data_IF_369109250615
#
_entry.id   IF_369109250615
#
_cell.length_a   1.000
_cell.length_b   1.000
_cell.length_c   1.000
_cell.angle_alpha   90.00
_cell.angle_beta   90.00
_cell.angle_gamma   90.00
#
_symmetry.space_group_name_H-M   'P 1'
#
loop_
_entity.id
_entity.type
_entity.pdbx_description
1 polymer ?
#
# COMPACT_ATOMS: atom_id res chain seq x y z
N UNK A 1 37.86 -0.25 10.68
CA UNK A 1 37.41 0.60 9.72
C UNK A 1 37.65 -0.89 8.50
N UNK A 2 37.44 -1.95 8.22
CA UNK A 2 37.89 -3.30 7.40
C UNK A 2 36.43 -4.00 7.66
N UNK A 3 35.51 -4.28 8.05
CA UNK A 3 34.60 -5.03 8.68
C UNK A 3 33.42 -4.65 7.96
N UNK A 4 32.91 -3.19 7.50
CA UNK A 4 31.60 -2.84 7.01
C UNK A 4 32.05 -2.86 5.23
N UNK A 5 33.03 -3.30 5.03
CA UNK A 5 33.12 -3.50 3.40
C UNK A 5 32.83 -4.75 2.92
N UNK A 6 32.65 -5.80 3.94
CA UNK A 6 31.89 -7.26 3.71
C UNK A 6 30.66 -7.33 3.32
N UNK A 7 29.65 -6.44 4.30
CA UNK A 7 28.39 -6.72 4.25
C UNK A 7 27.26 -5.67 3.22
N UNK A 8 28.62 -4.80 2.08
CA UNK A 8 28.09 -3.73 1.54
C UNK A 8 28.79 -4.44 0.00
N UNK A 9 28.76 -5.77 -0.45
CA UNK A 9 29.90 -6.50 -1.49
C UNK A 9 28.18 -6.61 -2.39
N UNK A 10 27.91 -6.20 -3.31
CA UNK A 10 26.76 -6.90 -4.07
C UNK A 10 27.14 -7.61 -5.03
N UNK A 11 28.24 -8.84 -5.13
CA UNK A 11 28.64 -9.34 -5.77
C UNK A 11 29.01 -10.98 -5.88
N UNK A 12 27.87 -11.86 -5.41
CA UNK A 12 27.93 -13.38 -4.87
C UNK A 12 26.74 -13.41 -5.42
N UNK A 13 25.93 -12.92 -6.27
CA UNK A 13 24.58 -13.90 -6.66
C UNK A 13 25.39 -14.16 -8.35
N UNK A 14 24.63 -15.18 -8.82
CA UNK A 14 24.17 -15.46 -10.34
C UNK A 14 23.76 -14.85 -11.12
N UNK A 15 24.42 -13.68 -11.61
CA UNK A 15 24.05 -12.86 -12.94
C UNK A 15 25.14 -13.34 -13.78
N UNK A 16 24.76 -13.73 -15.02
CA UNK A 16 25.67 -12.89 -16.24
C UNK A 16 26.54 -12.04 -15.79
N UNK A 17 27.93 -12.39 -15.70
CA UNK A 17 28.86 -11.17 -15.29
C UNK A 17 28.85 -10.01 -15.85
N UNK A 18 27.92 -9.69 -14.34
CA UNK A 18 27.74 -8.23 -14.37
C UNK A 18 29.08 -7.39 -13.64
N UNK A 19 28.99 -6.03 -14.88
CA UNK A 19 30.44 -5.47 -15.33
C UNK A 19 30.79 -5.11 -14.48
N UNK A 20 31.54 -5.42 -13.60
CA UNK A 20 31.78 -4.30 -11.93
C UNK A 20 33.09 -3.22 -12.40
N UNK A 21 32.95 -2.45 -12.04
CA UNK A 21 33.88 -0.74 -12.37
C UNK A 21 33.25 0.04 -12.54
N UNK A 22 33.22 1.01 -13.72
CA UNK A 22 32.74 2.21 -14.14
C UNK A 22 31.15 1.49 -14.98
N UNK A 23 31.58 0.38 -16.02
CA UNK A 23 30.32 -0.31 -16.63
C UNK A 23 28.92 -1.00 -15.98
N UNK A 24 29.07 -1.53 -14.88
CA UNK A 24 28.21 -1.50 -13.84
C UNK A 24 27.65 -0.74 -13.36
N UNK A 25 27.92 0.50 -12.75
CA UNK A 25 27.25 2.07 -12.40
C UNK A 25 26.95 2.46 -13.35
N UNK A 26 26.98 2.39 -14.29
CA UNK A 26 26.77 3.17 -16.02
C UNK A 26 25.09 2.03 -16.30
N UNK A 27 25.50 0.67 -16.08
CA UNK A 27 24.81 -0.02 -16.46
C UNK A 27 23.25 0.16 -15.49
N UNK A 28 23.59 0.37 -14.06
CA UNK A 28 22.34 1.19 -12.59
C UNK A 28 21.87 2.24 -13.10
N UNK A 29 22.65 3.14 -13.57
CA UNK A 29 22.28 4.55 -13.69
C UNK A 29 21.75 4.32 -14.93
N UNK A 30 21.99 3.92 -16.29
CA UNK A 30 21.08 3.92 -17.35
C UNK A 30 20.00 2.84 -17.41
N UNK A 31 19.80 1.96 -16.38
CA UNK A 31 18.70 1.52 -15.72
C UNK A 31 17.29 2.25 -15.27
N UNK A 32 17.92 2.83 -13.96
CA UNK A 32 17.57 4.30 -13.37
C UNK A 32 16.73 5.48 -14.36
N UNK A 33 17.43 5.66 -15.09
CA UNK A 33 17.65 6.92 -15.87
C UNK A 33 16.29 6.09 -17.25
N UNK A 34 16.32 4.74 -17.59
CA UNK A 34 15.32 4.28 -18.64
C UNK A 34 13.97 4.42 -17.10
N UNK A 35 13.53 3.79 -16.30
CA UNK A 35 12.70 3.80 -15.50
C UNK A 35 12.11 5.03 -15.00
N UNK A 36 12.96 6.09 -15.05
CA UNK A 36 12.25 7.60 -14.65
C UNK A 36 11.59 7.90 -15.89
N UNK A 37 12.73 7.77 -17.31
CA UNK A 37 11.61 8.21 -18.41
C UNK A 37 10.43 7.59 -18.98
N UNK A 38 10.50 6.16 -18.38
CA UNK A 38 9.16 5.41 -18.82
C UNK A 38 8.21 5.87 -18.22
N UNK A 39 8.50 6.27 -17.05
CA UNK A 39 7.40 6.95 -15.78
C UNK A 39 7.13 8.11 -15.72
N UNK A 40 8.30 9.16 -16.22
CA UNK A 40 7.60 10.73 -16.63
C UNK A 40 7.32 10.43 -18.00
N UNK A 41 7.29 9.44 -18.94
CA UNK A 41 6.74 9.58 -20.24
C UNK A 41 5.26 9.08 -20.46
N UNK A 42 4.74 7.74 -19.47
CA UNK A 42 3.49 7.52 -18.60
C UNK A 42 2.44 8.46 -17.93
N UNK A 43 3.50 8.97 -17.03
CA UNK A 43 2.52 9.99 -16.50
C UNK A 43 2.25 11.27 -17.30
N UNK A 44 3.05 11.57 -17.98
CA UNK A 44 2.95 12.48 -19.62
C UNK A 44 1.73 12.33 -20.49
N UNK A 45 1.43 10.48 -20.80
CA UNK A 45 0.68 10.24 -21.59
C UNK A 45 -0.41 10.44 -21.23
N UNK A 46 -0.51 10.17 -19.63
CA UNK A 46 -2.07 10.24 -18.81
C UNK A 46 -2.48 11.22 -18.39
N UNK A 47 -1.75 12.70 -18.37
CA UNK A 47 -2.27 14.43 -17.88
C UNK A 47 -2.79 14.85 -19.68
N UNK A 48 -1.83 14.13 -21.11
CA UNK A 48 -2.22 14.52 -22.49
C UNK A 48 -3.70 13.69 -22.34
N UNK A 49 -4.20 12.38 -22.15
CA UNK A 49 -5.56 11.80 -21.88
C UNK A 49 -6.20 12.32 -20.97
N UNK A 50 -5.96 13.08 -20.15
CA UNK A 50 -6.91 13.80 -19.06
C UNK A 50 -7.14 15.18 -19.72
N UNK A 51 -6.08 16.18 -20.32
CA UNK A 51 -6.28 17.50 -20.88
C UNK A 51 -7.28 17.17 -21.93
N UNK A 52 -7.31 16.12 -23.11
CA UNK A 52 -7.94 16.50 -24.22
C UNK A 52 -9.22 15.26 -24.22
N UNK A 53 -9.67 15.01 -23.02
CA UNK A 53 -10.97 13.96 -22.48
C UNK A 53 -11.93 14.68 -23.21
N UNK A 54 -12.89 14.51 -23.71
CA UNK A 54 -14.26 15.63 -23.95
C UNK A 54 -15.20 15.16 -22.62
N UNK A 55 -16.06 16.56 -22.31
CA UNK A 55 -17.11 16.24 -21.86
C UNK A 55 -17.17 17.23 -20.27
N UNK A 56 -17.92 17.99 -19.18
CA UNK A 56 -17.79 18.73 -18.49
C UNK A 56 -16.71 18.26 -17.23
N UNK A 57 -15.88 16.66 -17.07
CA UNK A 57 -15.16 16.53 -16.25
C UNK A 57 -15.54 15.78 -15.26
N UNK A 58 -14.69 15.13 -14.31
CA UNK A 58 -15.33 14.15 -13.50
C UNK A 58 -16.47 14.77 -12.81
N UNK A 59 -16.07 15.94 -11.99
CA UNK A 59 -16.45 16.47 -10.60
C UNK A 59 -17.40 17.67 -10.71
N UNK A 60 -18.48 18.13 -10.34
CA UNK A 60 -19.53 19.28 -10.52
C UNK A 60 -18.92 20.03 -9.62
N UNK A 61 -18.16 19.46 -8.51
CA UNK A 61 -17.71 20.35 -7.28
C UNK A 61 -16.81 21.30 -7.54
N UNK A 62 -15.41 21.17 -8.83
CA UNK A 62 -15.05 21.61 -9.17
C UNK A 62 -15.90 22.95 -9.97
N UNK A 63 -16.49 22.35 -11.12
CA UNK A 63 -17.43 23.77 -11.20
C UNK A 63 -18.16 24.27 -10.86
N UNK A 64 -19.02 24.03 -9.83
CA UNK A 64 -20.16 24.72 -8.74
C UNK A 64 -18.59 26.04 -7.81
N UNK A 65 -17.46 25.13 -7.61
CA UNK A 65 -16.63 26.55 -7.24
C UNK A 65 -15.73 27.55 -7.97
N UNK A 66 -15.90 27.42 -9.43
CA UNK A 66 -15.28 28.22 -10.17
C UNK A 66 -16.18 29.15 -10.55
N UNK A 67 -17.81 28.60 -10.74
CA UNK A 67 -18.56 29.59 -11.01
C UNK A 67 -19.34 30.66 -10.05
N UNK A 68 -19.01 30.18 -8.79
CA UNK A 68 -19.11 31.00 -7.55
C UNK A 68 -18.13 31.96 -7.18
N UNK A 69 -16.60 31.90 -7.77
CA UNK A 69 -15.79 32.94 -7.59
C UNK A 69 -15.13 33.75 -8.95
N UNK A 70 -15.91 33.38 -9.73
CA UNK A 70 -15.76 33.46 -10.85
C UNK A 70 -16.24 35.53 -11.18
N UNK A 71 -15.01 35.96 -11.48
CA UNK A 71 -15.21 37.49 -11.70
C UNK A 71 -16.05 37.86 -12.76
N UNK A 72 -17.13 38.55 -13.03
CA UNK A 72 -17.40 39.18 -14.39
C UNK A 72 -16.56 40.13 -15.08
N UNK A 73 -16.05 39.27 -15.57
CA UNK A 73 -14.82 40.82 -16.30
C UNK A 73 -13.55 40.25 -16.80
N UNK A 74 -12.98 39.87 -17.82
CA UNK A 74 -11.85 40.07 -18.32
C UNK A 74 -11.35 38.49 -18.21
N UNK A 75 -11.55 37.56 -19.66
CA UNK A 75 -11.23 35.97 -19.46
C UNK A 75 -10.13 36.01 -20.44
N UNK A 76 -8.45 36.79 -19.98
CA UNK A 76 -7.31 36.18 -20.78
C UNK A 76 -7.29 34.49 -21.02
N UNK A 77 -6.83 34.39 -22.60
CA UNK A 77 -6.74 33.11 -22.88
C UNK A 77 -6.19 32.28 -21.81
N UNK A 78 -4.87 32.85 -20.87
CA UNK A 78 -4.35 31.88 -19.75
C UNK A 78 -5.26 31.46 -18.75
N UNK A 79 -6.36 32.53 -18.41
CA UNK A 79 -7.37 32.13 -17.38
C UNK A 79 -8.25 30.77 -17.78
N UNK A 80 -8.74 31.24 -19.30
CA UNK A 80 -9.27 29.72 -19.41
C UNK A 80 -8.50 28.65 -19.79
N UNK A 81 -7.45 28.96 -19.99
CA UNK A 81 -6.63 27.25 -20.42
C UNK A 81 -6.19 26.62 -18.67
N UNK A 82 -5.90 27.68 -18.08
CA UNK A 82 -5.76 27.30 -16.59
C UNK A 82 -6.74 26.73 -15.32
N UNK A 83 -8.03 27.80 -16.01
CA UNK A 83 -9.48 27.00 -15.66
C UNK A 83 -9.60 25.37 -15.86
N UNK A 84 -9.61 25.23 -17.79
CA UNK A 84 -9.42 24.07 -18.10
C UNK A 84 -8.63 22.68 -17.67
N UNK A 85 -7.40 23.21 -17.11
CA UNK A 85 -6.67 22.32 -16.44
C UNK A 85 -6.89 21.90 -15.28
N UNK A 86 -7.42 22.83 -14.43
CA UNK A 86 -7.95 22.76 -12.83
C UNK A 86 -8.88 22.33 -13.01
N UNK A 87 -9.93 22.57 -13.88
CA UNK A 87 -11.27 21.50 -13.36
C UNK A 87 -10.82 19.94 -14.39
N UNK A 88 -9.98 19.55 -14.74
CA UNK A 88 -9.38 18.39 -15.30
C UNK A 88 -9.22 17.33 -14.32
N UNK A 89 -8.13 18.01 -13.69
CA UNK A 89 -7.12 18.21 -12.36
C UNK A 89 -7.70 18.24 -10.98
N UNK A 90 -8.99 18.85 -10.99
CA UNK A 90 -9.32 18.75 -9.66
C UNK A 90 -10.20 18.00 -9.30
N UNK A 91 -10.61 17.27 -8.08
CA UNK A 91 -11.23 15.81 -7.41
C UNK A 91 -11.97 16.60 -6.42
N UNK A 92 -13.21 16.05 -6.24
CA UNK A 92 -13.96 16.80 -4.75
C UNK A 92 -12.99 16.06 -3.86
N UNK A 93 -12.15 15.52 -3.49
CA UNK A 93 -11.30 15.24 -2.47
C UNK A 93 -10.57 16.28 -2.02
N UNK A 94 -9.48 16.99 -3.36
CA UNK A 94 -8.93 17.81 -3.52
C UNK A 94 -9.74 19.10 -2.60
N UNK A 95 -11.11 19.19 -3.17
CA UNK A 95 -11.86 20.60 -3.07
C UNK A 95 -12.21 20.70 -1.19
N UNK A 96 -12.20 19.17 -1.02
CA UNK A 96 -12.50 18.81 0.58
C UNK A 96 -11.42 19.23 1.61
N UNK A 97 -10.47 19.18 0.99
CA UNK A 97 -9.15 19.19 1.86
C UNK A 97 -8.71 20.72 1.10
N UNK A 98 -8.83 21.51 0.65
CA UNK A 98 -8.80 23.02 0.59
C UNK A 98 -9.59 23.63 0.75
N UNK A 99 -10.75 23.44 1.20
CA UNK A 99 -12.03 24.14 1.72
C UNK A 99 -11.78 23.98 3.22
N UNK A 100 -11.33 23.12 3.99
CA UNK A 100 -11.15 22.37 5.02
C UNK A 100 -9.52 23.08 5.88
N UNK A 101 -8.71 22.71 4.89
CA UNK A 101 -7.50 23.34 5.19
C UNK A 101 -7.36 25.08 4.96
N UNK A 102 -8.74 25.49 4.53
CA UNK A 102 -8.51 27.93 4.07
C UNK A 102 -9.51 27.81 6.08
N UNK A 103 -10.71 26.98 5.86
CA UNK A 103 -11.47 27.35 6.77
C UNK A 103 -11.84 26.54 7.70
N UNK A 104 -10.85 25.66 8.07
CA UNK A 104 -11.33 24.41 8.79
C UNK A 104 -12.89 23.75 8.83
N UNK A 105 -13.18 22.65 9.41
CA UNK A 105 -14.09 21.80 9.26
C UNK A 105 -15.74 22.60 10.11
N UNK A 106 -16.11 22.69 8.49
CA UNK A 106 -17.26 22.99 9.25
C UNK A 106 -18.96 22.13 9.05
N UNK A 107 -18.87 21.25 8.47
CA UNK A 107 -20.07 20.34 7.64
C UNK A 107 -19.22 18.64 8.63
N UNK A 108 -20.28 17.78 8.93
CA UNK A 108 -19.94 16.60 9.34
C UNK A 108 -19.37 15.35 8.59
N UNK A 109 -19.66 15.95 7.52
CA UNK A 109 -19.01 15.16 5.84
C UNK A 109 -17.41 15.12 5.97
N UNK A 110 -17.30 16.43 6.30
CA UNK A 110 -16.02 16.62 5.97
C UNK A 110 -14.87 15.86 6.82
N UNK A 111 -15.21 15.01 8.05
CA UNK A 111 -14.74 14.60 8.87
C UNK A 111 -14.57 13.32 8.91
N UNK A 112 -14.89 12.70 7.70
CA UNK A 112 -14.82 11.57 6.56
C UNK A 112 -13.15 11.63 6.03
N UNK A 113 -12.83 13.18 5.69
CA UNK A 113 -11.19 13.25 5.09
C UNK A 113 -10.50 13.57 6.70
N UNK A 114 -8.83 13.63 6.22
CA UNK A 114 -8.08 13.91 7.61
C UNK A 114 -7.93 14.81 7.69
N UNK A 115 -8.60 14.91 9.23
CA UNK A 115 -8.26 16.21 9.79
C UNK A 115 -7.13 16.85 10.10
N UNK A 116 -6.09 15.46 10.53
CA UNK A 116 -4.56 15.88 10.64
C UNK A 116 -4.08 16.66 9.72
N UNK A 117 -4.63 16.02 8.40
CA UNK A 117 -3.79 16.63 7.01
C UNK A 117 -4.26 17.98 6.90
N UNK A 118 -5.58 18.63 6.52
CA UNK A 118 -6.19 19.69 6.45
C UNK A 118 -5.67 21.51 7.82
N UNK A 119 -5.51 20.79 8.89
CA UNK A 119 -4.18 21.45 9.72
C UNK A 119 -2.95 21.45 9.45
N UNK A 120 -2.21 20.64 9.12
CA UNK A 120 -0.74 21.00 8.31
C UNK A 120 -0.87 21.63 7.29
N UNK A 121 -1.94 21.29 6.06
CA UNK A 121 -1.50 21.77 5.29
C UNK A 121 -1.84 23.48 5.39
N UNK A 122 -3.02 23.49 6.33
CA UNK A 122 -3.27 25.43 6.81
C UNK A 122 -2.18 25.80 7.40
N UNK A 123 -1.14 25.44 8.46
CA UNK A 123 -0.19 25.84 8.60
C UNK A 123 0.94 25.94 7.53
N UNK A 124 1.04 24.97 6.76
CA UNK A 124 1.64 25.12 5.59
C UNK A 124 1.52 26.36 3.92
N UNK A 125 0.17 26.23 3.98
CA UNK A 125 -0.64 27.26 2.92
C UNK A 125 -0.10 28.24 2.72
N UNK A 126 1.73 28.82 3.24
CA UNK A 126 2.51 29.83 3.04
C UNK A 126 3.11 29.25 2.01
N UNK A 127 3.16 27.83 1.55
CA UNK A 127 4.15 27.43 0.34
C UNK A 127 3.29 26.22 -0.25
N UNK A 128 2.96 26.14 -1.07
CA UNK A 128 2.73 25.44 -2.20
C UNK A 128 1.57 23.77 -1.77
N UNK A 129 0.36 24.13 -2.35
CA UNK A 129 -0.61 23.01 -2.38
C UNK A 129 -0.82 21.98 -3.19
N UNK A 130 -0.89 20.77 -2.73
CA UNK A 130 -0.27 19.24 -3.26
C UNK A 130 -1.34 18.65 -3.20
N UNK A 131 -2.70 18.66 -4.19
CA UNK A 131 -4.12 17.90 -4.92
C UNK A 131 -3.69 16.88 -4.56
N UNK A 132 -2.87 15.28 -3.97
CA UNK A 132 -3.18 14.68 -3.65
C UNK A 132 -1.58 13.62 -2.81
N UNK A 133 -1.49 14.71 -1.88
CA UNK A 133 -0.45 14.21 -0.68
C UNK A 133 -0.92 13.11 0.56
N UNK A 134 -2.26 13.18 0.86
CA UNK A 134 -2.81 12.64 1.56
C UNK A 134 -3.06 10.79 1.30
N UNK A 135 -2.92 10.62 0.01
CA UNK A 135 -2.71 9.27 -0.67
C UNK A 135 -1.42 8.76 -0.52
N UNK A 136 -0.15 9.55 -1.15
CA UNK A 136 0.95 9.05 -1.33
C UNK A 136 1.92 9.17 0.14
N UNK A 137 1.12 10.08 0.91
CA UNK A 137 1.71 9.80 2.59
C UNK A 137 1.19 8.88 3.43
N UNK A 138 -0.04 8.90 2.80
CA UNK A 138 -0.51 6.92 3.72
C UNK A 138 0.57 5.55 2.98
N UNK A 139 0.25 5.98 1.86
CA UNK A 139 1.37 4.85 0.94
C UNK A 139 2.73 4.54 1.66
N UNK A 140 3.58 6.20 1.57
CA UNK A 140 4.52 5.92 2.30
C UNK A 140 5.11 5.70 3.43
N UNK A 141 3.86 6.19 4.29
CA UNK A 141 4.08 5.70 5.80
C UNK A 141 3.58 4.22 5.81
N UNK A 142 2.88 3.71 5.16
CA UNK A 142 2.30 2.07 5.58
C UNK A 142 3.29 1.52 4.77
N UNK A 143 4.48 1.72 3.93
CA UNK A 143 5.41 1.24 3.32
C UNK A 143 6.88 1.48 4.66
N UNK A 144 6.75 2.38 5.17
CA UNK A 144 7.73 2.74 6.03
C UNK A 144 7.43 1.55 7.18
N UNK A 145 6.12 1.71 7.58
CA UNK A 145 5.69 1.19 8.98
C UNK A 145 6.24 -0.45 8.40
N UNK A 146 5.69 -0.61 7.26
CA UNK A 146 6.14 -2.25 7.35
C UNK A 146 7.41 -2.39 7.09
N UNK A 147 8.24 -1.22 6.69
CA UNK A 147 10.00 -1.67 6.64
C UNK A 147 10.35 -1.85 8.17
N UNK A 148 10.38 -0.82 9.09
CA UNK A 148 10.24 -0.28 10.55
C UNK A 148 9.46 -1.97 11.10
N UNK A 149 8.25 -2.74 10.83
CA UNK A 149 8.17 -3.80 11.23
C UNK A 149 9.46 -4.90 10.93
N UNK A 150 9.36 -5.10 9.65
CA UNK A 150 10.88 -6.19 9.22
C UNK A 150 11.58 -5.68 10.01
N UNK A 151 12.16 -5.10 10.08
CA UNK A 151 13.33 -4.60 11.23
C UNK A 151 13.35 -5.18 12.70
N UNK A 152 12.29 -4.61 13.46
CA UNK A 152 11.98 -5.48 14.36
C UNK A 152 12.14 -7.10 14.42
N UNK A 153 11.38 -7.20 13.56
CA UNK A 153 11.54 -9.16 13.70
C UNK A 153 13.12 -9.16 13.57
N UNK A 154 13.57 -8.65 12.24
CA UNK A 154 15.08 -8.86 11.69
C UNK A 154 15.57 -8.77 13.40
N UNK A 155 15.63 -7.82 14.25
CA UNK A 155 16.71 -8.28 15.30
C UNK A 155 15.59 -8.78 16.66
N UNK A 156 14.39 -9.61 16.31
CA UNK A 156 14.44 -10.48 17.35
C UNK A 156 14.88 -11.73 17.19
N UNK A 157 15.60 -12.41 16.09
CA UNK A 157 16.28 -13.34 15.64
C UNK A 157 18.09 -13.41 15.59
N UNK A 158 18.19 -11.87 15.66
CA UNK A 158 19.46 -11.59 16.23
C UNK A 158 20.08 -11.89 17.46
N UNK A 159 21.32 -12.58 18.17
CA UNK A 159 21.44 -12.67 19.58
C UNK A 159 22.72 -12.37 20.18
N UNK A 160 22.91 -10.57 19.69
CA UNK A 160 23.41 -9.65 20.72
C UNK A 160 22.73 -8.94 21.82
N UNK A 161 23.14 -8.89 22.86
CA UNK A 161 22.87 -8.61 24.04
C UNK A 161 21.74 -6.88 24.11
N UNK A 162 21.39 -6.22 23.08
CA UNK A 162 20.84 -4.63 23.02
C UNK A 162 19.76 -5.51 21.87
N UNK A 163 19.85 -6.73 21.07
CA UNK A 163 18.53 -6.70 20.35
C UNK A 163 17.03 -6.72 20.28
N UNK A 164 16.49 -6.69 21.74
CA UNK A 164 15.57 -6.99 22.49
C UNK A 164 15.22 -5.15 22.54
N UNK A 165 16.09 -4.37 22.82
CA UNK A 165 15.77 -3.10 22.47
C UNK A 165 15.57 -2.31 21.47
N UNK A 166 16.07 -2.81 20.60
CA UNK A 166 16.39 -2.35 19.25
C UNK A 166 15.26 -3.20 18.61
N UNK A 167 14.60 -4.08 18.47
CA UNK A 167 13.24 -4.78 18.29
C UNK A 167 12.02 -3.85 18.78
N UNK A 168 12.32 -3.31 20.62
CA UNK A 168 11.23 -2.85 20.68
C UNK A 168 10.86 -1.45 19.94
N UNK A 169 12.09 -0.30 19.53
CA UNK A 169 12.51 0.42 18.93
C UNK A 169 11.88 0.72 18.02
N UNK A 170 12.15 -0.28 16.85
CA UNK A 170 11.54 -0.68 15.48
C UNK A 170 10.07 -1.09 15.48
N UNK A 171 9.45 -1.72 16.54
CA UNK A 171 7.83 -2.14 16.91
C UNK A 171 7.44 -0.80 16.99
N UNK A 172 7.86 0.37 17.72
CA UNK A 172 7.26 1.37 18.43
C UNK A 172 7.28 2.47 17.00
N UNK A 173 8.51 2.45 16.20
CA UNK A 173 8.40 3.10 14.81
C UNK A 173 7.64 3.08 13.78
N UNK A 174 7.56 1.43 13.73
CA UNK A 174 6.72 0.86 12.70
C UNK A 174 5.21 1.22 13.45
N UNK A 175 4.73 0.89 14.69
CA UNK A 175 3.35 1.58 14.86
C UNK A 175 3.14 3.07 14.84
N UNK A 176 4.18 3.92 15.46
CA UNK A 176 4.12 5.48 15.04
C UNK A 176 3.58 5.83 13.69
N UNK A 177 4.49 5.15 12.45
CA UNK A 177 4.40 5.14 11.24
C UNK A 177 2.82 4.82 10.24
N UNK A 178 2.20 3.81 11.09
CA UNK A 178 0.99 3.36 11.02
C UNK A 178 -0.23 4.25 11.58
N UNK A 179 0.32 4.65 12.75
CA UNK A 179 -0.52 5.55 12.84
C UNK A 179 -0.77 6.96 12.53
N UNK A 180 -0.14 7.26 12.31
CA UNK A 180 0.27 8.94 11.35
C UNK A 180 -0.44 8.17 10.07
N UNK A 181 -0.24 6.97 9.63
CA UNK A 181 -0.89 6.58 7.92
C UNK A 181 -2.58 6.90 8.37
N UNK A 182 -2.91 6.25 9.56
CA UNK A 182 -4.06 6.07 9.96
C UNK A 182 -5.02 7.49 10.05
N UNK A 183 -4.57 8.40 10.56
CA UNK A 183 -4.85 9.75 10.46
C UNK A 183 -4.79 10.50 8.74
N UNK A 184 -4.71 9.88 8.65
CA UNK A 184 -3.89 10.46 6.96
C UNK A 184 -5.43 9.87 6.10
N UNK A 185 -5.23 8.71 6.82
CA UNK A 185 -6.46 7.36 6.31
C UNK A 185 -6.92 6.74 7.18
N UNK A 186 -8.51 6.35 7.69
CA UNK A 186 -9.37 5.28 8.39
C UNK A 186 -8.46 4.16 7.88
N UNK A 187 -8.21 4.00 6.92
CA UNK A 187 -7.66 2.27 6.09
C UNK A 187 -6.68 2.25 6.82
N UNK A 188 -6.16 3.12 7.35
CA UNK A 188 -4.92 2.86 8.14
C UNK A 188 -5.05 1.67 9.38
N UNK A 189 -5.38 1.87 10.24
CA UNK A 189 -6.59 1.28 11.10
C UNK A 189 -6.07 -0.29 10.71
N UNK A 190 -6.14 -0.79 10.05
CA UNK A 190 -6.44 -2.32 9.33
C UNK A 190 -4.54 -2.81 9.94
N UNK A 191 -4.09 -1.94 9.14
CA UNK A 191 -2.26 -2.13 9.66
C UNK A 191 -2.43 -2.83 11.17
N UNK A 192 -3.01 -2.24 12.35
CA UNK A 192 -3.32 -2.44 13.39
C UNK A 192 -3.52 -4.39 13.27
N UNK A 193 -3.75 -5.00 13.00
CA UNK A 193 -3.91 -6.57 12.70
C UNK A 193 -2.73 -7.17 13.02
N UNK A 194 -1.81 -6.61 12.71
CA UNK A 194 0.02 -7.13 12.62
C UNK A 194 0.23 -7.13 13.86
N UNK A 195 -0.06 -5.99 14.97
CA UNK A 195 0.13 -6.57 15.95
C UNK A 195 -0.81 -7.00 16.61
N UNK A 196 -2.29 -6.55 16.38
CA UNK A 196 -3.51 -7.85 17.08
C UNK A 196 -2.69 -9.18 17.09
N UNK A 197 -2.23 -9.51 15.86
CA UNK A 197 -1.44 -11.04 15.65
C UNK A 197 -0.13 -11.35 16.27
N UNK A 198 0.68 -10.21 17.01
CA UNK A 198 1.69 -10.88 17.79
C UNK A 198 1.29 -11.06 18.68
N UNK A 199 0.43 -10.27 19.88
CA UNK A 199 -0.04 -9.84 20.68
C UNK A 199 -0.44 -11.32 21.01
N UNK A 200 -1.57 -11.53 20.27
CA UNK A 200 -2.37 -13.29 20.09
C UNK A 200 -1.25 -14.26 20.06
N UNK A 201 -0.40 -14.20 19.38
CA UNK A 201 0.51 -14.98 19.75
C UNK A 201 1.69 -15.15 20.93
N UNK A 202 1.44 -13.84 21.60
CA UNK A 202 2.38 -13.51 22.91
C UNK A 202 0.85 -14.24 23.83
N UNK A 203 -0.05 -14.11 24.25
CA UNK A 203 -0.97 -14.30 25.46
C UNK A 203 -1.10 -15.39 25.67
N UNK A 204 -0.97 -16.60 25.41
CA UNK A 204 -0.71 -18.22 25.39
C UNK A 204 0.68 -18.02 26.88
N UNK A 205 1.70 -17.45 26.02
CA UNK A 205 3.28 -17.42 26.99
C UNK A 205 3.22 -16.11 27.94
N UNK A 206 2.27 -15.58 28.46
CA UNK A 206 2.21 -14.34 28.94
C UNK A 206 2.07 -15.00 30.70
N UNK A 207 1.35 -16.03 31.14
CA UNK A 207 1.61 -15.80 32.12
C UNK A 207 2.98 -16.52 33.22
N UNK A 208 3.87 -17.28 32.00
CA UNK A 208 5.29 -17.62 31.94
C UNK A 208 6.34 -16.29 32.35
N UNK A 209 6.14 -15.87 31.50
CA UNK A 209 6.72 -14.65 30.90
C UNK A 209 6.69 -13.33 32.16
N UNK A 210 5.50 -13.55 33.06
CA UNK A 210 5.05 -12.75 34.15
C UNK A 210 5.60 -13.45 35.54
N UNK A 211 5.90 -14.77 35.39
CA UNK A 211 6.03 -15.61 36.81
C UNK A 211 7.70 -15.39 36.73
N UNK A 212 8.62 -15.63 35.40
CA UNK A 212 9.38 -15.77 35.11
C UNK A 212 10.61 -14.24 35.66
N UNK A 213 9.38 -13.17 35.14
CA UNK A 213 9.98 -11.53 34.97
C UNK A 213 11.26 -11.52 33.53
N UNK A 214 10.59 -12.23 32.41
CA UNK A 214 11.33 -12.32 31.66
C UNK A 214 11.90 -10.69 30.73
N UNK A 215 12.53 -10.10 31.39
CA UNK A 215 13.00 -8.89 30.40
C UNK A 215 12.59 -8.52 28.97
N UNK A 216 12.73 -9.27 28.60
CA UNK A 216 12.62 -9.74 26.44
C UNK A 216 11.29 -9.34 26.46
N UNK A 217 10.80 -10.38 26.89
CA UNK A 217 8.82 -10.86 26.10
C UNK A 217 8.35 -9.82 27.08
N UNK A 218 8.47 -8.81 28.32
CA UNK A 218 8.05 -7.56 28.49
C UNK A 218 8.03 -6.38 27.77
N UNK A 219 9.04 -6.21 28.04
CA UNK A 219 9.88 -5.36 26.90
C UNK A 219 8.83 -5.39 25.09
N UNK A 220 9.05 -6.56 24.98
CA UNK A 220 8.31 -6.80 23.19
C UNK A 220 7.10 -6.52 23.55
N UNK A 221 5.92 -6.79 24.67
CA UNK A 221 4.92 -7.28 25.39
C UNK A 221 4.39 -5.42 24.90
N UNK A 222 5.15 -4.87 25.57
CA UNK A 222 5.20 -3.00 25.92
C UNK A 222 4.79 -2.33 24.69
N UNK A 223 6.40 -2.79 23.94
CA UNK A 223 6.29 -2.15 22.91
C UNK A 223 5.09 -2.44 21.79
N UNK A 224 4.54 -3.88 21.42
CA UNK A 224 3.59 -4.15 20.78
C UNK A 224 2.35 -3.28 21.14
N UNK A 225 2.06 -3.39 22.45
CA UNK A 225 0.90 -2.72 23.15
C UNK A 225 0.62 -1.24 22.70
N UNK A 226 2.08 -0.41 23.17
CA UNK A 226 2.44 0.75 22.66
C UNK A 226 2.02 0.90 21.15
N UNK A 227 3.08 0.37 20.21
CA UNK A 227 2.52 0.05 18.75
C UNK A 227 0.76 0.24 18.45
N UNK A 228 0.23 -0.85 18.96
CA UNK A 228 -1.05 -0.68 18.44
C UNK A 228 -1.67 0.43 18.96
N UNK A 229 -1.77 0.88 20.09
CA UNK A 229 -1.96 2.08 20.79
C UNK A 229 -2.12 3.69 20.20
N UNK A 230 -0.66 3.68 20.01
CA UNK A 230 -0.61 4.69 18.18
C UNK A 230 -1.24 4.66 17.17
N UNK A 231 -1.29 3.20 16.64
CA UNK A 231 -2.84 3.04 15.65
C UNK A 231 -4.14 3.99 16.36
N UNK A 232 -4.28 2.71 17.53
CA UNK A 232 -5.52 3.55 17.60
C UNK A 232 -5.82 5.13 18.05
N UNK A 233 -5.20 5.57 18.68
CA UNK A 233 -4.99 7.04 18.82
C UNK A 233 -4.95 7.82 17.78
N UNK A 234 -4.69 7.43 16.15
CA UNK A 234 -4.98 7.75 15.15
C UNK A 234 -5.61 7.78 14.47
N UNK A 235 -6.29 6.93 14.99
CA UNK A 235 -8.10 6.93 14.86
C UNK A 235 -8.75 7.54 15.45
N UNK A 236 -8.74 7.25 17.07
CA UNK A 236 -10.04 8.13 17.86
C UNK A 236 -9.87 9.46 17.54
N UNK A 237 -8.33 9.79 17.53
CA UNK A 237 -8.35 11.51 17.85
C UNK A 237 -9.32 12.45 17.52
N UNK A 238 -9.26 12.42 15.86
CA UNK A 238 -9.96 12.79 15.39
C UNK A 238 -11.47 12.86 15.72
N UNK A 239 -12.28 11.39 15.93
CA UNK A 239 -13.56 11.08 16.32
C UNK A 239 -13.66 11.90 18.01
N UNK A 240 -12.88 12.28 18.74
CA UNK A 240 -12.73 12.71 19.51
C UNK A 240 -13.08 13.92 19.86
N UNK A 241 -12.43 14.78 18.71
CA UNK A 241 -12.30 16.25 18.43
C UNK A 241 -13.96 16.79 17.80
N UNK A 242 -14.18 15.46 17.10
CA UNK A 242 -15.89 15.54 16.32
C UNK A 242 -16.47 15.55 17.50
N UNK A 243 -16.60 14.55 18.33
CA UNK A 243 -18.13 14.36 19.40
C UNK A 243 -17.61 15.38 20.38
N UNK A 244 -16.45 16.09 20.55
CA UNK A 244 -16.11 17.43 21.46
C UNK A 244 -17.15 18.75 21.02
N UNK A 245 -16.85 18.66 19.49
CA UNK A 245 -17.39 19.76 18.58
C UNK A 245 -19.43 20.00 18.44
N UNK A 246 -19.68 18.46 17.95
CA UNK A 246 -21.02 18.31 17.66
C UNK A 246 -21.85 17.65 18.80
N UNK A 247 -21.38 16.71 19.46
CA UNK A 247 -22.26 16.52 20.97
C UNK A 247 -21.94 16.54 22.24
N UNK A 248 -21.59 18.29 22.20
CA UNK A 248 -21.51 18.90 23.59
C UNK A 248 -22.77 20.23 23.49
N UNK A 249 -22.68 21.22 24.21
CA UNK A 249 -23.70 22.01 24.06
C UNK A 249 -25.51 21.81 23.74
N UNK A 250 -25.55 20.62 24.21
CA UNK A 250 -27.03 20.63 24.38
C UNK A 250 -27.23 19.52 22.49
N UNK A 251 -26.41 19.72 22.02
CA UNK A 251 -26.99 18.86 20.62
C UNK A 251 -26.65 17.61 20.55
N UNK A 252 -27.83 17.33 20.06
CA UNK A 252 -27.85 15.48 19.96
C UNK A 252 -27.87 14.78 18.49
N UNK A 253 -26.90 14.67 17.88
CA UNK A 253 -26.67 14.02 16.88
C UNK A 253 -27.13 12.66 16.91
N UNK A 254 -27.71 11.75 15.94
CA UNK A 254 -27.99 10.12 16.29
C UNK A 254 -26.54 9.20 16.64
N UNK A 255 -25.47 10.31 16.45
CA UNK A 255 -24.77 8.66 16.02
C UNK A 255 -23.66 9.84 17.65
N UNK A 256 -23.77 10.48 18.19
CA UNK A 256 -23.13 11.16 19.62
C UNK A 256 -23.96 10.04 20.63
N UNK A 257 -25.17 9.31 20.44
CA UNK A 257 -25.80 8.25 21.33
C UNK A 257 -25.66 7.03 21.02
N UNK A 258 -24.75 6.67 19.53
CA UNK A 258 -24.34 5.28 19.47
C UNK A 258 -23.25 4.65 20.41
N UNK A 259 -23.14 3.33 20.50
CA UNK A 259 -22.90 2.60 21.26
C UNK A 259 -21.76 1.70 19.95
N UNK A 260 -20.25 2.13 19.85
CA UNK A 260 -19.66 2.74 20.06
C UNK A 260 -19.60 4.60 19.21
N UNK A 261 -19.87 5.94 19.87
CA UNK A 261 -20.28 6.97 18.94
C UNK A 261 -18.79 7.09 18.05
N UNK A 262 -19.43 7.44 17.03
CA UNK A 262 -18.15 7.32 15.51
C UNK A 262 -19.08 8.56 14.47
N UNK A 263 -18.63 9.45 14.31
CA UNK A 263 -18.89 10.62 13.06
C UNK A 263 -18.16 9.65 12.13
N UNK A 264 -17.53 9.22 11.92
CA UNK A 264 -16.98 8.19 10.52
C UNK A 264 -17.97 7.31 10.22
N UNK A 265 -18.60 6.52 10.83
CA UNK A 265 -19.35 5.75 10.57
C UNK A 265 -20.33 6.15 10.51
N UNK A 266 -21.58 7.00 10.98
CA UNK A 266 -22.81 7.94 10.82
C UNK A 266 -22.33 8.57 9.56
N UNK A 267 -21.38 9.24 8.85
CA UNK A 267 -21.03 10.01 7.72
C UNK A 267 -20.97 8.97 5.83
N UNK A 268 -19.89 7.80 7.07
CA UNK A 268 -20.13 6.79 5.76
C UNK A 268 -21.64 6.26 5.46
N UNK A 269 -22.28 5.99 6.50
CA UNK A 269 -24.00 5.60 6.27
C UNK A 269 -24.78 6.47 5.85
N UNK A 270 -24.76 7.66 6.51
CA UNK A 270 -25.60 8.87 6.32
C UNK A 270 -25.37 9.39 4.61
N UNK A 271 -24.00 9.92 4.69
CA UNK A 271 -23.72 10.84 2.91
C UNK A 271 -23.61 9.66 1.85
N UNK A 272 -22.62 8.49 2.37
CA UNK A 272 -22.38 7.90 1.35
C UNK A 272 -22.96 6.39 1.12
N UNK A 273 -24.60 6.32 1.85
CA UNK A 273 -24.67 5.05 1.82
C UNK A 273 -23.90 3.86 2.30
N UNK A 274 -23.12 4.03 2.39
CA UNK A 274 -22.05 2.33 2.86
C UNK A 274 -22.88 1.67 3.86
N UNK A 275 -22.48 0.50 3.67
CA UNK A 275 -22.99 -0.77 4.27
C UNK A 275 -22.99 -1.99 3.45
N UNK A 276 -23.23 -3.16 4.52
CA UNK A 276 -23.61 -4.30 3.83
C UNK A 276 -24.08 -4.75 2.59
N UNK A 277 -24.05 -5.00 1.42
CA UNK A 277 -24.24 -5.09 -0.07
C UNK A 277 -24.80 -4.20 -0.49
N UNK A 278 -25.17 -2.93 0.49
CA UNK A 278 -25.96 -1.70 0.27
C UNK A 278 -25.05 -1.15 -1.61
N UNK A 279 -23.82 -1.32 -2.14
CA UNK A 279 -22.99 -0.58 -2.76
C UNK A 279 -23.74 -1.94 -4.18
N UNK A 280 -24.15 -3.11 -3.87
CA UNK A 280 -24.29 -4.02 -5.06
C UNK A 280 -25.75 -4.09 -5.65
N UNK A 281 -25.49 -2.92 -6.70
CA UNK A 281 -26.60 -2.30 -7.47
C UNK A 281 -26.07 -2.67 -9.15
N UNK A 282 -27.31 -2.75 -10.21
CA UNK A 282 -26.81 -3.12 -11.38
C UNK A 282 -26.36 -1.78 -12.45
N UNK A 283 -27.05 -0.47 -12.09
CA UNK A 283 -26.03 0.58 -12.14
C UNK A 283 -24.36 0.63 -11.40
N UNK A 284 -24.41 0.50 -10.62
CA UNK A 284 -22.77 -0.11 -10.24
C UNK A 284 -22.05 -1.14 -11.09
N UNK A 285 -22.82 -1.99 -11.75
CA UNK A 285 -21.62 -3.07 -12.05
C UNK A 285 -20.51 -2.55 -13.08
N UNK A 286 -20.52 -1.23 -14.07
CA UNK A 286 -19.34 -1.08 -14.41
C UNK A 286 -17.98 -0.25 -13.44
N UNK A 287 -18.50 -0.43 -11.85
CA UNK A 287 -17.53 -0.02 -11.11
C UNK A 287 -16.58 -1.11 -10.54
N UNK A 288 -17.97 -2.33 -10.48
CA UNK A 288 -17.22 -3.47 -9.88
C UNK A 288 -16.54 -3.89 -11.50
N UNK A 289 -16.30 -4.22 -11.96
CA UNK A 289 -15.79 -4.39 -13.41
C UNK A 289 -14.20 -4.25 -13.28
N UNK A 290 -14.85 -2.22 -13.46
CA UNK A 290 -13.41 -1.58 -13.01
C UNK A 290 -12.52 -1.83 -12.18
N UNK A 291 -13.01 -2.20 -10.52
CA UNK A 291 -12.06 -2.44 -9.50
C UNK A 291 -11.70 -4.24 -9.51
N UNK A 292 -12.81 -5.01 -9.94
CA UNK A 292 -12.42 -6.85 -10.49
C UNK A 292 -10.65 -7.17 -10.30
N UNK A 293 -10.13 -6.47 -11.72
CA UNK A 293 -8.90 -6.92 -12.09
C UNK A 293 -7.63 -6.62 -10.76
N UNK A 294 -7.70 -5.51 -10.21
CA UNK A 294 -6.94 -5.50 -8.81
C UNK A 294 -7.51 -6.20 -7.95
N UNK A 295 -8.64 -6.17 -7.44
CA UNK A 295 -9.57 -7.11 -6.15
C UNK A 295 -8.67 -8.27 -6.58
N UNK A 296 -9.14 -8.99 -7.57
CA UNK A 296 -8.44 -10.13 -8.14
C UNK A 296 -6.84 -11.02 -7.79
N UNK A 297 -6.19 -9.85 -8.15
CA UNK A 297 -4.70 -9.65 -8.20
C UNK A 297 -3.97 -9.74 -6.41
N UNK A 298 -4.97 -8.95 -5.78
CA UNK A 298 -4.81 -8.31 -5.01
C UNK A 298 -5.30 -9.66 -3.71
N UNK A 299 -6.44 -10.42 -3.88
CA UNK A 299 -7.12 -11.79 -3.11
C UNK A 299 -5.87 -12.96 -3.37
N UNK A 300 -5.27 -12.47 -4.99
CA UNK A 300 -4.77 -13.92 -5.21
C UNK A 300 -3.00 -14.05 -4.58
N UNK A 301 -2.66 -12.83 -4.87
CA UNK A 301 -1.29 -12.64 -4.02
C UNK A 301 -1.61 -12.38 -2.36
N UNK A 302 -2.57 -12.14 -1.80
CA UNK A 302 -2.54 -12.19 -0.22
C UNK A 302 -2.74 -13.66 -0.48
N UNK A 303 -3.57 -14.84 -0.26
CA UNK A 303 -3.86 -15.77 0.00
C UNK A 303 -2.54 -16.61 -0.65
N UNK A 304 -1.85 -16.61 -1.79
CA UNK A 304 -0.58 -17.18 -1.98
C UNK A 304 0.06 -16.75 -0.80
N UNK A 305 0.24 -15.63 -0.57
CA UNK A 305 1.18 -15.17 0.69
C UNK A 305 0.80 -15.97 1.82
N UNK A 306 -0.37 -15.68 2.57
CA UNK A 306 -0.96 -16.47 3.68
C UNK A 306 -0.91 -18.39 3.64
N UNK A 307 -1.09 -19.12 2.29
CA UNK A 307 -1.49 -20.13 2.43
C UNK A 307 0.20 -21.54 1.62
N UNK A 308 1.16 -20.83 1.10
CA UNK A 308 2.05 -20.94 0.36
C UNK A 308 3.75 -20.69 0.91
N UNK A 309 3.74 -19.73 2.22
CA UNK A 309 5.06 -19.02 2.60
C UNK A 309 5.91 -20.00 2.33
N UNK A 310 5.87 -20.98 2.71
CA UNK A 310 7.02 -22.25 2.87
C UNK A 310 7.59 -22.49 1.70
N UNK A 311 6.81 -23.20 0.39
CA UNK A 311 6.38 -23.03 -0.85
C UNK A 311 7.56 -21.59 -1.93
N UNK A 312 7.03 -20.27 -1.47
CA UNK A 312 7.96 -19.53 -1.70
C UNK A 312 9.32 -18.98 -1.31
N UNK A 313 9.07 -19.13 -0.25
CA UNK A 313 10.60 -19.43 0.37
C UNK A 313 12.20 -20.06 -0.11
N UNK A 314 11.40 -21.73 -0.12
CA UNK A 314 11.87 -22.54 -0.79
C UNK A 314 12.22 -22.57 -2.33
N UNK A 315 11.40 -21.92 -2.84
CA UNK A 315 11.67 -21.40 -4.80
C UNK A 315 12.53 -19.58 -4.50
N UNK A 316 12.89 -18.90 -3.59
CA UNK A 316 13.43 -17.83 -3.58
C UNK A 316 14.68 -17.52 -3.32
N UNK A 317 15.08 -18.79 -2.59
CA UNK A 317 16.33 -19.54 -1.98
C UNK A 317 16.96 -20.50 -3.11
N UNK A 318 18.30 -19.53 -3.68
CA UNK A 318 19.04 -20.33 -4.89
C UNK A 318 19.61 -21.41 -4.06
N UNK A 319 19.95 -22.80 -4.24
CA UNK A 319 20.08 -24.25 -3.57
C UNK A 319 21.88 -23.48 -3.59
N UNK A 320 22.32 -23.01 -4.44
CA UNK A 320 23.68 -22.59 -4.99
C UNK A 320 24.18 -21.75 -3.75
N UNK A 321 23.73 -20.51 -3.62
CA UNK A 321 23.63 -19.92 -2.61
C UNK A 321 23.41 -20.22 -1.30
N UNK A 322 22.89 -21.01 -0.91
CA UNK A 322 22.48 -21.76 0.54
C UNK A 322 23.59 -22.70 1.11
N UNK A 323 23.99 -23.19 0.24
CA UNK A 323 25.53 -23.95 0.53
C UNK A 323 26.77 -22.98 0.90
N UNK A 324 26.91 -22.26 0.32
CA UNK A 324 28.04 -21.47 0.74
C UNK A 324 28.11 -20.30 2.17
N UNK A 325 26.03 -20.38 2.59
CA UNK A 325 26.21 -19.69 3.90
C UNK A 325 25.72 -20.63 5.08
N UNK A 326 26.27 -19.66 6.00
CA UNK A 326 25.73 -20.10 7.57
C UNK A 326 24.53 -21.31 7.57
N UNK A 327 24.44 -22.06 7.96
CA UNK A 327 22.96 -23.02 8.55
C UNK A 327 22.33 -21.79 9.26
N UNK A 328 23.22 -21.26 10.30
CA UNK A 328 21.62 -20.83 11.20
C UNK A 328 21.53 -19.34 10.56
N UNK A 329 22.43 -18.42 9.54
CA UNK A 329 21.75 -17.56 8.59
C UNK A 329 20.45 -18.04 8.08
N UNK A 330 20.42 -19.26 7.38
CA UNK A 330 19.25 -19.11 6.45
C UNK A 330 18.41 -19.53 7.16
N UNK A 331 18.60 -20.83 7.96
CA UNK A 331 17.36 -20.88 8.84
C UNK A 331 16.37 -19.42 9.78
N UNK A 332 17.80 -18.47 9.68
CA UNK A 332 16.84 -17.23 10.92
C UNK A 332 16.38 -16.40 9.49
N UNK A 333 16.57 -16.50 8.00
CA UNK A 333 15.73 -15.68 7.14
C UNK A 333 14.79 -16.55 6.73
N UNK A 334 14.26 -17.91 7.49
CA UNK A 334 13.29 -18.40 6.99
C UNK A 334 11.88 -18.18 7.69
N UNK A 335 12.63 -18.51 8.84
CA UNK A 335 11.95 -17.72 10.58
C UNK A 335 11.36 -16.15 10.38
N UNK A 336 12.10 -15.77 10.02
CA UNK A 336 11.83 -13.97 9.59
C UNK A 336 10.38 -13.75 8.03
N UNK A 337 10.72 -14.89 7.83
CA UNK A 337 9.90 -14.35 6.37
C UNK A 337 8.94 -15.28 6.38
N UNK A 338 9.00 -16.11 7.22
CA UNK A 338 7.63 -16.95 7.59
C UNK A 338 6.54 -16.36 8.53
N UNK A 339 7.67 -15.50 9.43
CA UNK A 339 6.64 -14.39 10.47
C UNK A 339 5.75 -13.26 9.85
N UNK A 340 6.81 -12.57 9.14
CA UNK A 340 6.33 -11.42 8.26
C UNK A 340 5.34 -11.47 7.05
N UNK A 341 5.54 -12.29 6.31
CA UNK A 341 4.82 -12.15 4.79
C UNK A 341 3.37 -12.16 5.21
N UNK A 342 2.71 -13.75 6.09
CA UNK A 342 1.59 -13.61 6.32
C UNK A 342 0.69 -12.22 7.04
N UNK A 343 1.81 -12.46 8.07
CA UNK A 343 1.23 -11.12 8.85
C UNK A 343 0.96 -9.86 8.01
N UNK A 344 1.57 -9.41 6.98
CA UNK A 344 1.18 -8.23 6.27
C UNK A 344 0.52 -8.11 5.19
N UNK A 345 -0.30 -9.73 4.67
CA UNK A 345 -0.77 -10.20 3.62
C UNK A 345 -2.24 -9.50 4.35
N UNK A 346 -2.93 -10.35 5.54
CA UNK A 346 -3.95 -10.47 6.62
C UNK A 346 -4.53 -9.05 5.85
N UNK A 347 -3.95 -7.55 6.55
CA UNK A 347 -4.35 -6.42 6.27
C UNK A 347 -4.92 -6.01 4.76
N UNK A 348 -3.82 -6.53 3.87
CA UNK A 348 -4.36 -6.71 2.65
C UNK A 348 -6.03 -7.22 1.98
N UNK A 349 -6.09 -8.60 2.19
CA UNK A 349 -7.11 -9.43 1.98
C UNK A 349 -8.47 -9.00 2.92
N UNK A 350 -7.99 -8.51 4.13
CA UNK A 350 -9.47 -8.30 4.82
C UNK A 350 -10.06 -6.36 3.84
N UNK A 351 -9.02 -5.65 3.39
CA UNK A 351 -9.46 -4.54 2.96
C UNK A 351 -10.15 -5.06 0.82
N UNK A 352 -9.70 -5.98 0.94
CA UNK A 352 -10.43 -6.55 -0.50
C UNK A 352 -12.00 -6.96 -0.33
N UNK A 353 -11.84 -7.63 1.11
CA UNK A 353 -13.40 -8.13 1.43
C UNK A 353 -14.30 -7.22 1.83
N UNK A 354 -13.85 -6.18 2.72
CA UNK A 354 -14.41 -4.91 3.32
C UNK A 354 -14.90 -4.14 1.89
N UNK A 355 -14.01 -4.17 0.75
CA UNK A 355 -14.35 -3.59 -0.25
C UNK A 355 -15.41 -4.43 -1.27
N UNK A 356 -15.83 -5.53 -0.91
CA UNK A 356 -16.80 -6.72 -1.95
C UNK A 356 -17.78 -6.54 -1.31
N UNK A 357 -17.84 -6.25 -0.09
CA UNK A 357 -19.15 -6.21 0.53
C UNK A 357 -19.81 -5.16 1.31
N UNK A 358 -18.90 -4.18 1.86
CA UNK A 358 -19.44 -3.29 2.57
C UNK A 358 -19.06 -1.60 2.29
N UNK A 359 -17.73 -1.60 1.46
CA UNK A 359 -17.13 0.04 0.82
C UNK A 359 -17.61 -0.35 -0.28
N UNK A 360 -17.50 1.34 -1.14
CA UNK A 360 -17.13 1.40 -2.68
C UNK A 360 -16.26 0.72 -3.15
N UNK A 361 -16.27 -0.19 -4.24
CA UNK A 361 -15.31 -1.18 -4.35
C UNK A 361 -14.59 -0.28 -5.09
N UNK A 362 -14.49 0.58 -5.73
CA UNK A 362 -13.40 1.73 -6.60
C UNK A 362 -12.11 2.16 -5.30
N UNK A 363 -12.73 2.48 -3.95
CA UNK A 363 -11.35 2.16 -3.20
C UNK A 363 -10.44 1.51 -3.24
N UNK A 364 -10.31 0.13 -4.07
CA UNK A 364 -9.45 -0.71 -4.11
C UNK A 364 -8.20 0.01 -5.33
N UNK A 365 -9.02 0.32 -6.02
CA UNK A 365 -8.06 1.36 -7.55
C UNK A 365 -7.39 2.42 -6.44
N UNK A 366 -8.10 3.22 -5.22
CA UNK A 366 -7.06 4.34 -5.09
C UNK A 366 -6.40 3.72 -3.97
N UNK A 367 -6.48 2.52 -2.81
CA UNK A 367 -5.87 2.50 -1.66
C UNK A 367 -5.22 1.41 -2.11
N UNK A 368 -4.92 -0.06 -2.54
CA UNK A 368 -4.22 -0.53 -2.89
C UNK A 368 -2.73 -0.28 -2.57
N UNK A 369 -2.20 0.86 -3.30
CA UNK A 369 -0.82 1.37 -3.45
C UNK A 369 -0.20 1.19 -2.22
N UNK A 370 -0.63 1.87 -0.69
CA UNK A 370 -0.44 1.58 0.61
C UNK A 370 -0.08 0.17 0.84
N UNK A 371 -0.28 -1.12 0.31
CA UNK A 371 -0.34 -2.74 0.62
C UNK A 371 0.77 -3.08 0.22
N UNK A 372 1.37 -3.53 0.47
CA UNK A 372 3.24 -4.20 0.21
C UNK A 372 3.18 -5.58 -0.61
N UNK A 373 2.41 -6.57 0.07
CA UNK A 373 1.87 -7.77 -0.03
C UNK A 373 2.17 -7.79 -1.84
N UNK A 374 1.14 -7.25 -2.49
CA UNK A 374 0.99 -7.57 -4.04
C UNK A 374 2.19 -7.39 -4.89
N UNK A 375 2.92 -6.09 -4.52
CA UNK A 375 3.95 -5.76 -5.10
C UNK A 375 4.67 -6.58 -5.14
N UNK A 376 5.43 -6.69 -3.54
CA UNK A 376 5.97 -7.98 -3.28
C UNK A 376 6.18 -9.36 -4.32
N UNK A 377 4.73 -10.22 -4.38
CA UNK A 377 4.57 -11.02 -4.77
C UNK A 377 4.36 -11.24 -6.66
N UNK A 378 3.94 -9.17 -7.07
CA UNK A 378 4.48 -9.87 -8.55
C UNK A 378 6.23 -9.54 -8.83
N UNK A 379 6.82 -8.84 -8.17
CA UNK A 379 8.29 -8.96 -8.52
C UNK A 379 8.63 -10.88 -8.20
N UNK A 380 8.74 -11.35 -6.89
CA UNK A 380 8.41 -13.00 -6.69
C UNK A 380 7.94 -13.31 -8.30
N UNK A 381 7.50 -13.07 -8.91
CA UNK A 381 6.92 -13.62 -9.73
C UNK A 381 7.27 -13.71 -11.37
N UNK A 382 7.79 -12.41 -11.35
CA UNK A 382 9.01 -11.53 -12.79
C UNK A 382 10.01 -12.26 -12.59
N UNK A 383 10.35 -12.36 -11.23
CA UNK A 383 11.83 -12.77 -11.05
C UNK A 383 12.38 -14.62 -11.46
N UNK A 384 10.63 -15.47 -10.84
CA UNK A 384 10.58 -16.55 -11.32
C UNK A 384 10.25 -17.41 -12.16
N UNK A 385 9.94 -16.22 -13.09
CA UNK A 385 9.88 -16.20 -14.81
C UNK A 385 11.17 -16.56 -15.62
N UNK A 386 12.02 -15.10 -15.38
CA UNK A 386 13.05 -14.85 -15.93
C UNK A 386 14.28 -15.75 -15.83
N UNK A 387 14.11 -16.24 -14.80
CA UNK A 387 15.06 -17.53 -14.36
C UNK A 387 14.82 -18.52 -15.58
N UNK A 388 14.15 -18.59 -16.53
CA UNK A 388 13.61 -19.76 -17.79
C UNK A 388 14.60 -19.59 -18.63
N UNK A 389 15.80 -20.59 -18.79
CA UNK A 389 16.16 -20.33 -20.03
C UNK A 389 15.64 -20.14 -21.64
N UNK A 390 16.66 -18.68 -21.99
CA UNK A 390 16.21 -18.23 -23.35
C UNK A 390 17.08 -19.19 -24.13
N UNK A 391 16.79 -19.87 -25.03
CA UNK A 391 17.58 -20.54 -25.85
C UNK A 391 18.46 -21.65 -25.96
N UNK A 392 17.74 -22.89 -26.07
CA UNK A 392 19.05 -23.93 -26.48
C UNK A 392 20.18 -23.70 -26.69
N UNK A 393 21.09 -23.36 -26.85
CA UNK A 393 22.31 -23.22 -27.53
C UNK A 393 23.08 -24.33 -26.88
N UNK A 394 23.21 -25.75 -27.79
CA UNK A 394 23.80 -26.39 -27.25
C UNK A 394 25.31 -26.40 -26.98
N UNK A 395 25.40 -26.93 -25.71
CA UNK A 395 26.71 -26.71 -24.63
C UNK A 395 26.59 -27.64 -23.43
N UNK A 396 27.68 -28.83 -23.18
CA UNK A 396 27.88 -29.61 -22.59
C UNK A 396 27.85 -29.42 -21.18
N UNK A 397 26.26 -30.24 -20.88
CA UNK A 397 25.61 -31.20 -19.75
C UNK A 397 26.09 -29.71 -18.85
N UNK A 398 24.46 -29.19 -18.41
CA UNK A 398 24.01 -28.61 -17.33
C UNK A 398 23.45 -29.65 -16.24
N UNK A 399 24.51 -29.83 -15.09
CA UNK A 399 24.08 -30.41 -14.29
C UNK A 399 22.51 -31.03 -14.00
N UNK A 400 21.95 -32.17 -13.36
CA UNK A 400 20.84 -32.70 -13.60
C UNK A 400 19.98 -32.22 -12.20
N UNK A 401 20.78 -31.38 -11.15
CA UNK A 401 20.13 -30.98 -10.04
C UNK A 401 19.78 -29.51 -10.21
N UNK A 402 20.29 -28.85 -11.56
CA UNK A 402 19.98 -27.69 -11.70
C UNK A 402 18.69 -27.72 -12.92
N UNK A 403 18.65 -28.30 -13.40
CA UNK A 403 17.45 -28.70 -14.14
C UNK A 403 16.07 -28.80 -13.44
N UNK A 404 16.57 -29.90 -12.27
CA UNK A 404 15.33 -29.83 -11.54
C UNK A 404 15.02 -29.05 -10.86
N UNK A 405 15.63 -28.20 -10.13
CA UNK A 405 15.38 -27.04 -9.78
C UNK A 405 14.73 -25.95 -10.07
N UNK A 406 15.03 -25.95 -11.78
CA UNK A 406 14.25 -24.76 -12.17
C UNK A 406 12.83 -25.21 -13.07
N UNK A 407 12.69 -26.63 -13.19
CA UNK A 407 11.36 -26.82 -13.27
C UNK A 407 10.95 -26.94 -12.08
N UNK A 408 10.70 -27.14 -10.84
CA UNK A 408 10.17 -26.86 -9.65
C UNK A 408 9.67 -25.29 -9.72
N UNK A 409 10.71 -24.49 -9.79
CA UNK A 409 10.30 -22.90 -9.95
C UNK A 409 9.18 -22.71 -10.67
N UNK A 410 9.28 -23.43 -12.02
CA UNK A 410 8.15 -23.55 -12.93
C UNK A 410 7.17 -24.11 -12.63
N UNK A 411 6.77 -24.88 -11.93
CA UNK A 411 5.81 -25.93 -11.35
C UNK A 411 4.83 -25.04 -10.72
N UNK A 412 6.31 -24.22 -9.09
CA UNK A 412 5.49 -23.56 -8.48
C UNK A 412 4.77 -22.30 -9.05
N UNK A 413 5.82 -21.58 -9.69
CA UNK A 413 4.70 -20.56 -10.12
C UNK A 413 4.05 -20.54 -10.93
N UNK A 414 3.73 -21.85 -12.39
CA UNK A 414 2.60 -22.03 -12.62
C UNK A 414 1.42 -22.60 -11.71
N UNK A 415 1.66 -23.29 -10.57
CA UNK A 415 0.79 -23.93 -9.53
C UNK A 415 0.52 -22.24 -8.77
N UNK A 416 0.94 -21.37 -8.55
CA UNK A 416 0.63 -20.00 -7.98
C UNK A 416 -0.18 -19.26 -9.12
N UNK A 417 -0.19 -19.04 -9.94
CA UNK A 417 -0.56 -18.54 -11.50
C UNK A 417 -1.99 -18.85 -11.76
N UNK A 418 -2.05 -20.10 -11.04
CA UNK A 418 -3.57 -20.72 -11.75
C UNK A 418 -3.17 -21.96 -13.17
N UNK A 419 -2.98 -23.11 -12.74
CA UNK A 419 -2.69 -23.88 -14.04
C UNK A 419 -3.01 -23.85 -15.35
N UNK A 420 -4.45 -23.61 -15.39
CA UNK A 420 -4.94 -22.51 -16.58
C UNK A 420 -4.98 -21.39 -16.90
N UNK A 421 -4.84 -20.11 -16.03
CA UNK A 421 -4.79 -18.65 -15.99
C UNK A 421 -3.29 -18.75 -16.61
N UNK A 422 -2.12 -19.17 -16.03
CA UNK A 422 -0.51 -18.89 -16.62
C UNK A 422 -0.31 -19.50 -17.45
N UNK A 423 -0.53 -20.60 -17.93
CA UNK A 423 -0.13 -21.54 -18.98
C UNK A 423 -0.51 -20.58 -20.47
N UNK A 424 -1.85 -19.71 -20.02
CA UNK A 424 -2.54 -19.18 -21.58
C UNK A 424 -1.79 -17.38 -21.81
N UNK A 425 -1.48 -16.84 -20.76
CA UNK A 425 -1.03 -15.79 -20.46
C UNK A 425 0.26 -15.47 -21.10
N UNK A 426 0.44 -15.68 -22.04
CA UNK A 426 1.88 -14.70 -22.54
C UNK A 426 1.86 -13.15 -21.35
N UNK A 427 3.39 -13.05 -21.50
CA UNK A 427 3.75 -11.92 -20.06
C UNK A 427 3.13 -10.81 -21.17
N UNK A 428 3.55 -11.04 -22.69
CA UNK A 428 3.05 -9.55 -23.40
C UNK A 428 1.48 -9.44 -23.36
N UNK A 429 0.64 -10.16 -23.46
CA UNK A 429 -0.82 -10.18 -23.21
C UNK A 429 -1.60 -9.43 -21.51
N UNK A 430 -0.34 -9.73 -20.76
CA UNK A 430 -0.41 -9.31 -19.21
C UNK A 430 -0.35 -8.08 -19.52
N UNK A 431 1.26 -7.65 -19.67
CA UNK A 431 1.35 -6.25 -20.20
C UNK A 431 0.15 -5.53 -20.87
N UNK A 432 0.17 -6.13 -22.00
CA UNK A 432 -1.29 -5.38 -22.95
C UNK A 432 -1.97 -5.05 -22.32
N UNK A 433 -3.02 -6.24 -21.78
CA UNK A 433 -4.05 -5.89 -20.13
C UNK A 433 -4.10 -4.80 -19.53
N UNK A 434 -2.84 -4.85 -18.92
CA UNK A 434 -2.36 -4.04 -17.97
C UNK A 434 -2.48 -2.20 -18.35
N UNK A 435 -1.16 -2.22 -19.29
CA UNK A 435 -1.66 -1.15 -19.91
C UNK A 435 -2.94 -0.38 -20.36
N UNK A 436 -3.58 -1.49 -20.91
CA UNK A 436 -4.85 -0.76 -21.53
C UNK A 436 -5.91 -0.71 -20.18
N UNK A 437 -6.08 -1.63 -19.43
CA UNK A 437 -6.43 -1.00 -17.64
C UNK A 437 -6.38 0.19 -17.19
N UNK A 438 -5.05 0.45 -17.18
CA UNK A 438 -4.59 1.78 -16.86
C UNK A 438 -4.47 2.92 -17.84
N UNK A 439 -4.94 2.85 -18.68
CA UNK A 439 -5.42 3.47 -19.78
C UNK A 439 -6.64 3.82 -19.94
N UNK A 440 -7.83 3.05 -19.73
CA UNK A 440 -8.91 2.88 -19.29
C UNK A 440 -9.21 3.75 -18.33
N UNK A 441 -8.96 3.32 -16.80
CA UNK A 441 -8.82 4.11 -15.41
C UNK A 441 -8.58 5.59 -16.10
N UNK A 442 -7.22 6.05 -16.74
CA UNK A 442 -6.90 7.02 -17.26
C UNK A 442 -7.93 8.04 -17.94
N UNK A 443 -8.78 7.30 -18.51
CA UNK A 443 -10.11 7.93 -19.95
C UNK A 443 -10.91 7.82 -18.37
N UNK A 444 -11.37 7.14 -17.85
CA UNK A 444 -12.56 7.11 -17.12
C UNK A 444 -12.68 8.06 -15.77
N UNK A 445 -11.12 8.13 -15.54
CA UNK A 445 -10.78 9.55 -14.91
C UNK A 445 -10.69 10.84 -15.16
N UNK A 446 -10.99 11.04 -16.30
CA UNK A 446 -11.31 11.77 -17.19
C UNK A 446 -12.06 12.86 -17.92
N UNK A 447 -12.89 11.41 -17.85
CA UNK A 447 -14.51 11.60 -18.61
C UNK A 447 -16.11 11.24 -17.79
N UNK A 448 -16.00 10.67 -16.53
CA UNK A 448 -16.64 9.95 -16.26
C UNK A 448 -17.64 10.91 -14.77
N UNK A 449 -18.31 11.27 -14.87
CA UNK A 449 -19.41 11.51 -13.73
C UNK A 449 -20.67 10.85 -12.63
N UNK A 450 -20.65 10.58 -11.49
CA UNK A 450 -19.56 10.82 -10.48
C UNK A 450 -19.92 9.84 -9.63
N UNK A 451 -18.89 9.70 -8.64
CA UNK A 451 -19.80 8.62 -7.38
C UNK A 451 -20.74 9.05 -7.21
N UNK A 452 -21.60 8.31 -6.67
CA UNK A 452 -23.24 8.46 -6.01
C UNK A 452 -23.40 9.59 -5.19
#
# INVERSE_FOLDING_TARGET
>A
MNVLKTYLSPTRISQPAAPRGKAGKRLEETSISRVIRIFWTWKGLLLLVALLAPGQGYDTSTQITFDQNHPKGSSSWVSKVTEHVVLRLTRWDAIYFASSSWRGYLYEQEWAFSWVFSRLSSKAANGAYMPNAPQRTFAALSFLGCYCYVKAIENRYHRFADAYQLDACWTVAAGLSFGLATTMRTNGLLNGIIFAWDVYTILPRLPHILRTRDGEGITRLFATLTAGGLIAIGFTLPQIVAYTEYCTNGNTRPWCTALPPSIYSFVQKEYWNVGLFRYWTLNNLPLFLLAAPLGYLMIFTALSALLRTEGLYTCLTDKKVSETQNPHTIEREKRIFMHVLPRIAVPQLILVVMAGTSFHVQILNRISSGYVVWYFMLAVWIYLESDGPETVVEGPAKDEAGATTVEKKKQFAGSMVGSSFAQRLRPEWLFRAMVMYALVQGGLYACFLPPA
#
